data_IF_115960638065
#
_entry.id   IF_115960638065
#
_cell.length_a   1.000
_cell.length_b   1.000
_cell.length_c   1.000
_cell.angle_alpha   90.00
_cell.angle_beta   90.00
_cell.angle_gamma   90.00
#
_symmetry.space_group_name_H-M   'P 1'
#
loop_
_entity.id
_entity.type
_entity.pdbx_description
1 polymer ?
#
# COMPACT_ATOMS: atom_id res chain seq x y z
N UNK A 1 -8.60 14.98 14.97
CA UNK A 1 -9.23 13.54 14.83
C UNK A 1 -7.89 12.83 13.92
N UNK A 2 -7.94 11.33 14.41
CA UNK A 2 -7.28 10.18 14.35
C UNK A 2 -7.99 9.17 14.36
N UNK A 3 -7.35 8.04 13.65
CA UNK A 3 -7.71 6.47 13.97
C UNK A 3 -6.34 6.45 14.70
N UNK A 4 -6.79 5.87 15.85
CA UNK A 4 -5.68 5.27 16.48
C UNK A 4 -5.37 3.85 16.60
N UNK A 5 -4.68 2.74 16.94
CA UNK A 5 -4.39 1.83 17.69
C UNK A 5 -3.70 1.45 18.58
N UNK A 6 -3.93 0.63 19.81
CA UNK A 6 -3.02 0.71 20.77
C UNK A 6 -2.69 -0.67 21.68
N UNK A 7 -1.96 -1.31 21.61
CA UNK A 7 -1.54 -2.06 22.14
C UNK A 7 -2.37 -3.71 21.48
N UNK A 8 -2.58 -3.34 20.23
CA UNK A 8 -3.65 -4.67 19.56
C UNK A 8 -2.91 -5.87 19.72
N UNK A 9 -3.91 -6.78 20.19
CA UNK A 9 -2.95 -8.49 20.07
C UNK A 9 -4.52 -9.07 19.47
N UNK A 10 -4.13 -10.17 18.90
CA UNK A 10 -5.02 -11.24 18.85
C UNK A 10 -4.40 -12.24 17.99
N UNK A 11 -5.08 -13.55 18.82
CA UNK A 11 -4.59 -15.11 18.48
C UNK A 11 -5.91 -15.94 18.02
N UNK A 12 -5.48 -16.71 17.29
CA UNK A 12 -6.02 -17.79 16.24
C UNK A 12 -5.95 -19.37 16.85
N UNK A 13 -6.58 -20.08 17.74
CA UNK A 13 -6.15 -20.72 18.76
C UNK A 13 -4.32 -20.54 19.59
N UNK A 14 -3.64 -21.46 19.07
CA UNK A 14 -2.01 -21.22 19.71
C UNK A 14 -1.10 -20.40 18.86
N UNK A 15 -1.86 -19.53 17.54
CA UNK A 15 -1.67 -19.12 17.00
C UNK A 15 -1.24 -17.37 17.27
N UNK A 16 -0.07 -16.49 17.80
CA UNK A 16 -0.65 -15.81 17.84
C UNK A 16 0.18 -14.62 16.96
N UNK A 17 -1.13 -13.81 16.47
CA UNK A 17 -1.13 -12.80 14.83
C UNK A 17 -0.87 -11.91 15.20
N UNK A 18 -1.58 -10.89 16.30
CA UNK A 18 -0.68 -9.57 16.51
C UNK A 18 -0.33 -9.35 17.75
N UNK A 19 1.21 -9.03 17.65
CA UNK A 19 1.18 -8.98 19.39
C UNK A 19 1.96 -7.66 19.85
N UNK A 20 0.82 -6.55 20.40
CA UNK A 20 1.41 -5.26 20.93
C UNK A 20 1.36 -4.26 20.04
N UNK A 21 0.10 -4.20 18.74
CA UNK A 21 0.42 -3.56 17.46
C UNK A 21 0.05 -1.98 17.61
N UNK A 22 0.82 -1.09 17.86
CA UNK A 22 0.67 0.45 18.08
C UNK A 22 1.07 1.24 16.88
N UNK A 23 0.00 1.99 16.01
CA UNK A 23 0.12 3.00 15.15
C UNK A 23 -1.23 3.88 15.03
N UNK A 24 -0.33 5.42 14.50
CA UNK A 24 -1.62 6.61 14.32
C UNK A 24 -1.73 6.37 13.09
N UNK A 25 -2.99 6.80 12.41
CA UNK A 25 -3.19 7.29 11.38
C UNK A 25 -3.88 8.90 11.81
N UNK A 26 -3.05 9.78 10.86
CA UNK A 26 -2.75 11.14 10.56
C UNK A 26 -4.33 11.32 9.89
N UNK A 27 -5.76 12.41 10.23
CA UNK A 27 -6.88 12.69 9.51
C UNK A 27 -6.39 12.93 8.00
N UNK A 28 -7.14 12.98 7.07
CA UNK A 28 -6.78 12.99 5.63
C UNK A 28 -5.19 12.36 5.12
N UNK A 29 -4.63 11.67 5.65
CA UNK A 29 -3.98 10.64 5.61
C UNK A 29 -4.00 9.32 4.85
N UNK A 30 -3.17 8.89 4.03
CA UNK A 30 -2.77 7.42 3.73
C UNK A 30 -1.58 6.75 4.82
N UNK A 31 -2.25 5.95 5.39
CA UNK A 31 -1.29 5.07 6.39
C UNK A 31 -0.91 3.78 5.41
N UNK A 32 -0.12 3.63 4.87
CA UNK A 32 0.43 2.23 4.59
C UNK A 32 1.03 0.94 5.75
N UNK A 33 0.26 -0.13 5.83
CA UNK A 33 0.94 -1.09 7.14
C UNK A 33 1.26 -2.10 5.71
N UNK A 34 2.65 -2.32 5.48
CA UNK A 34 4.14 -3.22 4.78
C UNK A 34 4.51 -4.32 5.30
N UNK A 35 4.33 -5.68 5.27
CA UNK A 35 4.72 -6.79 5.49
C UNK A 35 4.85 -7.73 4.84
N UNK A 36 5.39 -9.05 4.74
CA UNK A 36 5.04 -10.36 4.36
C UNK A 36 3.68 -10.91 4.50
N UNK A 37 3.51 -11.85 3.34
CA UNK A 37 2.20 -12.66 3.69
C UNK A 37 2.29 -13.55 5.12
N UNK A 38 1.04 -13.51 5.63
CA UNK A 38 0.89 -14.16 7.18
C UNK A 38 1.17 -12.97 8.14
N UNK A 39 2.15 -11.62 7.51
CA UNK A 39 2.47 -10.84 9.05
C UNK A 39 1.35 -10.73 9.92
N UNK A 40 0.14 -10.27 9.31
CA UNK A 40 -1.19 -10.09 10.40
C UNK A 40 -1.71 -8.82 9.84
N UNK A 41 -1.46 -8.32 8.79
CA UNK A 41 -2.49 -7.10 8.06
C UNK A 41 -3.39 -6.82 8.09
N UNK A 42 -4.42 -7.75 7.35
CA UNK A 42 -5.43 -7.97 6.68
C UNK A 42 -6.14 -8.49 7.98
N UNK A 43 -5.54 -8.50 9.20
CA UNK A 43 -6.02 -8.90 10.26
C UNK A 43 -6.56 -8.04 11.17
N UNK A 44 -5.32 -6.74 11.08
CA UNK A 44 -5.44 -5.44 11.96
C UNK A 44 -6.86 -4.53 11.03
N UNK A 45 -6.89 -5.00 9.91
CA UNK A 45 -7.74 -3.92 8.78
C UNK A 45 -9.53 -4.75 9.20
N UNK A 46 -9.01 -6.05 9.43
CA UNK A 46 -10.81 -6.81 10.09
C UNK A 46 -10.85 -6.38 11.50
N UNK A 47 -10.28 -5.77 12.07
CA UNK A 47 -10.59 -5.68 13.07
C UNK A 47 -11.02 -3.71 13.20
N UNK A 48 -10.41 -3.30 12.64
CA UNK A 48 -10.61 -1.79 12.70
C UNK A 48 -12.01 -2.18 11.90
N UNK A 49 -12.18 -2.48 11.15
CA UNK A 49 -13.77 -2.54 9.93
C UNK A 49 -14.85 -3.54 11.62
N UNK A 50 -14.68 -4.03 12.07
CA UNK A 50 -15.44 -4.40 13.16
C UNK A 50 -16.06 -6.04 12.67
N UNK A 51 -14.98 -6.62 11.52
CA UNK A 51 -15.03 -8.05 11.10
C UNK A 51 -14.61 -9.14 11.82
N UNK A 52 -13.93 -8.78 12.50
CA UNK A 52 -12.99 -10.06 13.46
C UNK A 52 -12.86 -8.93 15.02
N UNK A 53 -12.39 -9.86 15.91
CA UNK A 53 -12.44 -9.03 16.99
C UNK A 53 -10.96 -9.05 17.88
N UNK A 54 -10.08 -8.32 18.70
CA UNK A 54 -8.90 -8.51 19.21
C UNK A 54 -9.35 -9.23 20.45
N UNK A 55 -8.49 -9.66 21.00
CA UNK A 55 -8.10 -10.59 22.60
C UNK A 55 -7.37 -9.19 23.33
N UNK A 56 -6.84 -8.67 22.95
CA UNK A 56 -6.54 -7.04 24.01
C UNK A 56 -6.21 -5.74 22.95
N UNK A 57 -5.85 -5.06 23.52
CA UNK A 57 -5.53 -3.43 23.15
C UNK A 57 -7.22 -2.98 23.03
N UNK A 58 -6.89 -1.35 22.27
CA UNK A 58 -7.97 -0.78 22.07
C UNK A 58 -7.43 -0.13 20.27
N UNK A 59 -8.75 0.34 19.45
CA UNK A 59 -8.69 1.29 18.49
C UNK A 59 -9.75 2.42 18.38
N UNK A 60 -9.24 3.65 18.17
CA UNK A 60 -10.12 4.76 18.53
C UNK A 60 -10.19 5.28 16.98
N UNK A 61 -11.24 6.04 17.24
CA UNK A 61 -11.56 7.12 16.22
C UNK A 61 -12.34 8.39 16.95
N UNK A 62 -11.25 9.24 16.69
CA UNK A 62 -11.42 10.64 17.21
C UNK A 62 -11.95 10.46 19.22
N UNK A 63 -11.19 9.53 19.51
CA UNK A 63 -11.02 8.95 21.37
C UNK A 63 -12.10 8.39 21.06
N UNK A 64 -13.08 8.14 20.21
CA UNK A 64 -14.21 7.14 20.46
C UNK A 64 -13.51 5.76 20.50
N UNK A 65 -13.84 4.45 21.52
CA UNK A 65 -13.44 3.45 20.71
C UNK A 65 -14.19 2.53 19.80
N UNK A 66 -13.76 2.20 18.98
CA UNK A 66 -14.42 1.43 17.98
C UNK A 66 -14.78 0.36 18.07
N UNK A 67 -13.76 -0.45 18.95
CA UNK A 67 -13.95 -1.95 19.46
C UNK A 67 -15.40 -2.23 19.96
N UNK A 68 -16.03 -1.48 21.16
CA UNK A 68 -17.64 -1.82 20.99
C UNK A 68 -18.51 -1.13 20.28
N UNK A 69 -17.97 -0.56 19.02
CA UNK A 69 -19.22 -0.06 17.67
C UNK A 69 -19.92 -1.58 16.49
N UNK A 70 -21.16 -1.67 16.81
CA UNK A 70 -21.01 -2.39 15.41
C UNK A 70 -20.30 -2.51 14.50
N UNK A 71 -20.34 -3.01 13.06
CA UNK A 71 -19.30 -2.97 12.12
C UNK A 71 -20.03 -1.97 11.31
N UNK A 72 -21.73 -1.71 10.97
CA UNK A 72 -22.38 -1.06 10.23
C UNK A 72 -22.34 0.72 10.67
N UNK A 73 -21.91 0.90 11.92
CA UNK A 73 -22.17 1.76 12.60
C UNK A 73 -20.56 2.45 12.85
N UNK A 74 -19.71 1.73 12.07
CA UNK A 74 -18.27 2.85 12.23
C UNK A 74 -17.79 3.71 11.79
N UNK A 75 -18.41 3.79 10.42
CA UNK A 75 -18.27 4.63 9.49
C UNK A 75 -17.07 4.20 8.85
N UNK A 76 -16.97 2.99 9.18
CA UNK A 76 -15.41 2.35 8.48
C UNK A 76 -15.57 1.45 7.21
N UNK A 77 -15.43 1.71 6.08
CA UNK A 77 -15.32 0.77 5.02
C UNK A 77 -14.37 0.23 4.48
N UNK A 78 -14.25 -1.09 4.16
CA UNK A 78 -13.18 -1.46 3.90
C UNK A 78 -12.93 -2.32 2.22
N UNK A 79 -12.03 -1.97 1.10
CA UNK A 79 -12.17 -2.19 -0.68
C UNK A 79 -11.09 -3.53 -0.07
N UNK A 80 -11.72 -5.02 -0.11
CA UNK A 80 -11.38 -6.18 -0.17
C UNK A 80 -10.14 -6.29 -1.47
N UNK A 81 -8.97 -7.54 -1.69
CA UNK A 81 -8.64 -7.72 -2.64
C UNK A 81 -9.59 -8.32 -3.65
N UNK A 82 -10.15 -8.94 -3.48
CA UNK A 82 -11.95 -9.20 -4.69
C UNK A 82 -12.65 -8.30 -4.50
N UNK A 83 -12.89 -7.70 -5.63
CA UNK A 83 -14.14 -6.52 -5.45
C UNK A 83 -15.41 -7.37 -4.95
N UNK A 84 -15.76 -8.27 -4.61
CA UNK A 84 -16.71 -8.42 -4.03
C UNK A 84 -18.22 -7.71 -4.74
N UNK A 85 -17.86 -7.55 -5.73
CA UNK A 85 -18.97 -7.49 -6.57
C UNK A 85 -20.88 -8.34 -7.16
N UNK A 86 -21.97 -8.25 -6.44
CA UNK A 86 -23.04 -8.83 -7.03
C UNK A 86 -23.18 -8.68 -8.20
N UNK A 87 -22.92 -10.50 -9.19
CA UNK A 87 -22.81 -10.47 -10.30
C UNK A 87 -23.96 -11.04 -11.08
N UNK A 88 -25.16 -10.51 -9.97
CA UNK A 88 -26.61 -10.44 -10.93
C UNK A 88 -27.29 -9.37 -10.79
N UNK A 89 -26.53 -8.59 -10.39
CA UNK A 89 -26.79 -7.23 -10.08
C UNK A 89 -26.10 -5.95 -11.00
N UNK A 90 -26.75 -4.92 -11.81
CA UNK A 90 -25.90 -3.81 -12.73
C UNK A 90 -24.93 -2.97 -11.72
N UNK A 91 -24.22 -2.78 -12.48
CA UNK A 91 -22.98 -1.73 -12.09
C UNK A 91 -23.90 -0.87 -10.76
N UNK A 92 -24.84 0.32 -11.25
CA UNK A 92 -24.99 1.18 -10.73
C UNK A 92 -25.90 0.39 -9.28
N UNK A 93 -26.71 -0.21 -9.83
CA UNK A 93 -27.31 -1.54 -8.71
C UNK A 93 -26.16 -1.81 -7.08
N UNK A 94 -25.05 -2.06 -7.75
CA UNK A 94 -24.25 -2.49 -6.83
C UNK A 94 -23.59 -1.19 -5.80
N UNK A 95 -23.50 -0.19 -6.72
CA UNK A 95 -23.35 0.84 -6.15
C UNK A 95 -24.95 1.87 -5.18
N UNK A 96 -25.94 1.34 -5.70
CA UNK A 96 -27.07 1.82 -4.90
C UNK A 96 -27.27 1.56 -3.83
N UNK A 97 -26.75 -0.05 -3.55
CA UNK A 97 -27.01 -0.51 -1.99
C UNK A 97 -26.13 -0.33 -1.16
N UNK A 98 -25.69 0.94 -1.30
CA UNK A 98 -24.41 1.31 -0.74
C UNK A 98 -24.79 2.71 -0.18
N UNK A 99 -25.48 3.48 -0.76
CA UNK A 99 -26.25 4.69 -0.64
C UNK A 99 -26.95 4.98 0.39
N UNK A 100 -26.97 5.44 1.26
CA UNK A 100 -28.01 6.05 2.70
C UNK A 100 -29.64 5.79 1.97
N UNK A 101 -29.93 6.70 0.74
CA UNK A 101 -31.24 6.77 0.28
C UNK A 101 -31.85 5.70 -0.69
N UNK A 102 -30.34 4.90 -1.12
CA UNK A 102 -30.97 3.79 -2.55
C UNK A 102 -31.70 4.33 -3.32
N UNK A 103 -31.01 5.26 -3.65
CA UNK A 103 -30.95 6.42 -5.22
C UNK A 103 -30.31 5.90 -5.93
N UNK A 104 -30.95 5.91 -7.33
CA UNK A 104 -30.19 5.88 -8.32
C UNK A 104 -29.24 7.33 -8.69
N UNK A 105 -29.48 8.46 -8.44
CA UNK A 105 -28.78 9.31 -8.67
C UNK A 105 -27.85 9.90 -7.62
N UNK A 106 -27.86 9.25 -6.67
CA UNK A 106 -26.46 9.21 -5.99
C UNK A 106 -25.62 7.92 -6.08
N UNK A 107 -26.03 6.89 -6.58
CA UNK A 107 -25.39 5.91 -7.42
C UNK A 107 -24.77 6.73 -8.43
N UNK A 108 -25.43 7.56 -9.58
CA UNK A 108 -24.40 7.91 -10.51
C UNK A 108 -23.46 8.94 -10.41
N UNK A 109 -23.69 9.57 -8.80
CA UNK A 109 -22.44 10.46 -8.65
C UNK A 109 -21.67 9.64 -7.83
N UNK A 110 -21.89 8.94 -7.40
CA UNK A 110 -20.55 8.05 -7.21
C UNK A 110 -19.88 7.34 -8.23
N UNK A 111 -20.56 7.00 -9.20
CA UNK A 111 -19.28 5.94 -10.38
C UNK A 111 -19.27 7.31 -11.46
N UNK A 112 -19.88 8.74 -11.33
CA UNK A 112 -19.12 9.55 -12.21
C UNK A 112 -18.13 9.96 -11.49
N UNK A 113 -17.81 10.11 -10.19
CA UNK A 113 -16.41 10.30 -9.66
C UNK A 113 -15.64 9.00 -9.90
N UNK A 114 -15.98 7.98 -10.22
CA UNK A 114 -14.68 6.80 -10.33
C UNK A 114 -14.99 6.85 -12.03
N UNK A 115 -15.28 7.88 -12.50
CA UNK A 115 -15.43 8.07 -14.11
C UNK A 115 -15.90 6.88 -14.79
N UNK A 116 -16.62 6.25 -13.68
CA UNK A 116 -18.16 5.48 -14.85
C UNK A 116 -19.77 6.01 -14.75
N UNK A 117 -20.04 6.87 -15.08
CA UNK A 117 -21.04 7.19 -14.80
C UNK A 117 -22.02 6.65 -16.10
N UNK A 118 -21.18 6.66 -17.24
CA UNK A 118 -22.00 5.94 -18.52
C UNK A 118 -22.03 4.20 -18.28
N UNK A 119 -22.21 3.71 -16.89
CA UNK A 119 -21.90 2.63 -16.98
C UNK A 119 -22.71 1.95 -15.86
N UNK A 120 -23.68 2.58 -15.54
CA UNK A 120 -24.87 2.40 -14.60
C UNK A 120 -25.85 1.11 -14.94
N UNK A 121 -26.21 1.44 -16.34
CA UNK A 121 -27.18 0.31 -16.56
C UNK A 121 -25.59 -1.25 -17.08
N UNK A 122 -24.91 -1.04 -17.16
CA UNK A 122 -23.83 -2.43 -16.63
C UNK A 122 -24.01 -3.25 -16.94
N UNK A 123 -23.56 -4.99 -16.90
CA UNK A 123 -23.33 -5.96 -15.87
C UNK A 123 -22.01 -5.75 -15.89
N UNK A 124 -21.82 -6.36 -14.61
CA UNK A 124 -20.54 -6.54 -13.75
C UNK A 124 -19.24 -7.21 -14.72
N UNK A 125 -19.68 -8.15 -15.51
CA UNK A 125 -19.25 -9.14 -16.27
C UNK A 125 -18.33 -8.41 -17.63
N UNK A 126 -19.50 -7.51 -17.89
CA UNK A 126 -19.23 -5.96 -19.22
C UNK A 126 -18.16 -5.45 -19.18
N UNK A 127 -17.20 -5.64 -17.64
CA UNK A 127 -16.45 -4.80 -16.91
C UNK A 127 -15.01 -5.35 -17.14
N UNK A 128 -14.18 -4.63 -17.41
CA UNK A 128 -12.76 -5.46 -16.96
C UNK A 128 -12.25 -4.95 -15.38
N UNK A 129 -11.07 -5.94 -15.59
CA UNK A 129 -11.23 -6.15 -13.91
C UNK A 129 -10.66 -4.61 -13.21
N UNK A 130 -9.94 -3.56 -13.93
CA UNK A 130 -9.55 -2.32 -13.20
C UNK A 130 -11.24 -1.04 -13.07
N UNK A 131 -12.10 -1.55 -14.22
CA UNK A 131 -13.54 -1.02 -14.33
C UNK A 131 -13.94 -1.80 -13.20
N UNK A 132 -14.06 -3.37 -12.51
CA UNK A 132 -14.73 -3.91 -11.18
C UNK A 132 -14.06 -3.07 -10.21
N UNK A 133 -12.93 -2.96 -10.09
CA UNK A 133 -12.19 -2.15 -8.88
C UNK A 133 -12.60 -0.74 -8.55
N UNK A 134 -12.86 -0.17 -9.57
CA UNK A 134 -13.75 1.41 -9.91
C UNK A 134 -15.12 1.68 -8.98
N UNK A 135 -15.73 0.37 -9.63
CA UNK A 135 -16.92 0.48 -9.12
C UNK A 135 -16.95 -0.32 -7.53
N UNK A 136 -16.12 -0.79 -7.24
CA UNK A 136 -16.02 -1.40 -5.88
C UNK A 136 -15.44 -0.58 -4.70
N UNK A 137 -14.60 0.22 -5.29
CA UNK A 137 -14.64 1.76 -4.68
C UNK A 137 -15.30 2.89 -4.44
N UNK A 138 -16.39 3.17 -5.74
CA UNK A 138 -17.48 3.91 -5.88
C UNK A 138 -18.54 3.25 -4.47
N UNK A 139 -18.81 2.15 -4.85
CA UNK A 139 -19.65 1.73 -3.88
C UNK A 139 -19.47 1.55 -1.87
N UNK A 140 -17.73 1.32 -2.07
CA UNK A 140 -17.01 1.72 -0.23
C UNK A 140 -17.41 3.17 -0.53
N UNK A 141 -17.33 4.03 -1.26
CA UNK A 141 -17.78 5.40 -1.27
C UNK A 141 -19.13 6.06 -0.99
N UNK A 142 -19.62 5.28 -1.59
CA UNK A 142 -21.27 5.79 -1.74
C UNK A 142 -21.58 5.27 0.04
N UNK A 143 -21.00 4.86 0.57
CA UNK A 143 -21.72 4.41 2.06
C UNK A 143 -21.03 5.55 2.92
N UNK A 144 -20.38 7.12 2.87
CA UNK A 144 -19.71 8.05 3.18
C UNK A 144 -19.02 7.70 4.02
N UNK A 145 -18.14 6.60 3.99
CA UNK A 145 -16.90 6.65 5.17
C UNK A 145 -16.37 7.44 5.90
N UNK A 146 -15.73 7.75 6.91
CA UNK A 146 -14.94 8.44 7.56
C UNK A 146 -13.51 8.06 7.49
N UNK A 147 -13.22 6.70 7.28
CA UNK A 147 -11.95 6.04 7.03
C UNK A 147 -12.28 4.41 6.34
N UNK A 148 -11.06 4.82 5.20
CA UNK A 148 -11.35 4.11 4.14
C UNK A 148 -10.05 2.89 3.83
N UNK A 149 -10.17 1.43 4.40
CA UNK A 149 -9.48 0.38 4.72
C UNK A 149 -9.40 -0.20 3.30
N UNK A 150 -8.01 -0.56 2.69
CA UNK A 150 -7.33 -0.80 1.74
C UNK A 150 -6.71 -1.97 1.54
N UNK A 151 -6.89 -3.20 1.64
CA UNK A 151 -6.72 -5.04 2.02
C UNK A 151 -6.36 -4.85 0.40
N UNK A 152 -5.04 -4.93 0.16
CA UNK A 152 -4.18 -5.35 -1.12
C UNK A 152 -5.05 -4.75 -2.24
N UNK A 153 -5.72 -4.03 -3.00
CA UNK A 153 -6.67 -3.67 -3.59
C UNK A 153 -6.32 -3.49 -5.11
N UNK A 154 -4.58 -3.83 -5.33
CA UNK A 154 -4.18 -3.60 -6.67
C UNK A 154 -3.22 -5.15 -6.40
N UNK A 155 -3.96 -6.36 -6.21
CA UNK A 155 -3.38 -7.36 -6.82
C UNK A 155 -3.92 -8.15 -8.04
N UNK A 156 -3.63 -8.65 -8.82
CA UNK A 156 -3.69 -9.55 -9.77
C UNK A 156 -4.16 -8.31 -11.29
N UNK A 157 -3.80 -7.22 -10.98
CA UNK A 157 -3.63 -6.10 -12.76
C UNK A 157 -2.53 -6.41 -13.27
N UNK A 158 -2.78 -5.51 -14.09
CA UNK A 158 -1.90 -5.16 -15.28
C UNK A 158 -1.18 -4.12 -14.94
N UNK A 159 0.43 -4.63 -14.81
CA UNK A 159 1.35 -3.47 -14.12
C UNK A 159 1.01 -1.73 -14.87
N UNK A 160 0.79 -1.72 -16.18
CA UNK A 160 0.22 -0.38 -16.23
C UNK A 160 -1.20 -0.07 -15.85
N UNK A 161 -1.69 -0.37 -15.73
CA UNK A 161 -3.34 -0.36 -14.87
C UNK A 161 -3.08 -0.16 -13.73
N UNK A 162 -2.45 -1.06 -13.23
CA UNK A 162 -2.25 -0.44 -11.57
C UNK A 162 -1.66 0.52 -10.91
N UNK A 163 -0.33 0.97 -12.11
CA UNK A 163 -0.41 2.23 -11.76
C UNK A 163 -1.15 3.72 -11.77
N UNK A 164 -1.57 3.64 -12.55
CA UNK A 164 -2.78 4.25 -12.99
C UNK A 164 -4.06 4.40 -12.29
N UNK A 165 -4.62 3.33 -11.55
CA UNK A 165 -5.69 3.13 -10.84
C UNK A 165 -4.74 3.20 -8.99
N UNK A 166 -3.67 3.57 -9.01
CA UNK A 166 -3.19 3.44 -7.53
C UNK A 166 -2.82 5.43 -7.45
N UNK A 167 -2.21 5.85 -8.40
CA UNK A 167 -2.45 7.37 -8.69
C UNK A 167 -3.48 8.03 -8.23
N UNK A 168 -5.41 7.77 -9.04
CA UNK A 168 -6.41 7.90 -9.23
C UNK A 168 -7.12 8.07 -7.85
N UNK A 169 -6.58 6.40 -7.49
CA UNK A 169 -7.35 5.91 -5.84
C UNK A 169 -6.43 7.24 -4.67
N UNK A 170 -5.66 7.38 -4.96
CA UNK A 170 -4.30 8.20 -4.22
C UNK A 170 -5.29 9.82 -4.35
N UNK A 171 -4.86 10.16 -5.65
CA UNK A 171 -5.22 11.62 -5.18
C UNK A 171 -6.80 12.03 -5.31
N UNK A 172 -7.75 10.30 -5.46
CA UNK A 172 -8.91 10.72 -5.13
C UNK A 172 -9.53 10.86 -3.58
N UNK A 173 -8.70 9.88 -2.83
CA UNK A 173 -8.48 10.44 -1.12
C UNK A 173 -8.10 11.39 -0.62
N UNK A 174 -7.23 12.20 -1.39
CA UNK A 174 -6.94 13.81 -0.77
C UNK A 174 -8.21 14.28 -1.04
N UNK A 175 -8.54 14.54 -2.36
CA UNK A 175 -9.88 15.61 -2.98
C UNK A 175 -10.62 15.36 -2.17
N UNK A 176 -10.87 13.93 -1.79
CA UNK A 176 -12.20 13.94 -0.91
C UNK A 176 -12.03 13.91 0.80
N UNK A 177 -11.05 14.34 1.33
CA UNK A 177 -10.45 14.61 2.45
C UNK A 177 -11.30 13.29 3.60
N UNK A 178 -10.51 11.98 3.00
CA UNK A 178 -10.76 10.78 3.43
C UNK A 178 -9.26 10.32 4.47
N UNK A 179 -9.55 10.01 6.01
CA UNK A 179 -8.70 9.06 6.18
C UNK A 179 -8.48 7.46 5.65
N UNK A 180 -7.28 7.40 5.17
CA UNK A 180 -7.29 5.85 4.59
C UNK A 180 -5.81 4.97 5.30
N UNK A 181 -5.88 3.59 5.41
CA UNK A 181 -5.37 2.77 5.48
C UNK A 181 -5.22 1.55 4.43
N UNK A 182 -3.93 1.77 4.04
CA UNK A 182 -3.53 0.70 3.14
C UNK A 182 -2.98 -0.77 3.53
N UNK A 183 -3.09 -1.29 3.23
CA UNK A 183 -2.24 -3.10 3.51
C UNK A 183 -1.84 -3.34 2.24
N UNK A 184 -0.75 -3.62 1.96
CA UNK A 184 0.18 -3.77 1.42
C UNK A 184 1.40 -5.35 1.09
N UNK A 185 1.88 -6.10 0.51
CA UNK A 185 3.47 -6.51 0.11
C UNK A 185 4.31 -5.62 -0.42
N UNK A 186 3.88 -4.77 -1.05
CA UNK A 186 4.43 -4.72 -2.11
C UNK A 186 4.92 -2.72 -1.56
N UNK A 187 6.39 -2.84 -1.16
CA UNK A 187 7.11 -1.56 -1.01
C UNK A 187 6.52 -0.15 -2.03
N UNK A 188 6.68 -0.69 -3.09
CA UNK A 188 6.47 0.27 -4.24
C UNK A 188 5.24 1.07 -4.45
N UNK A 189 4.00 -0.07 -4.00
CA UNK A 189 2.31 0.54 -3.68
C UNK A 189 2.55 1.51 -2.24
N UNK A 190 3.58 1.52 -1.66
CA UNK A 190 3.25 2.42 -0.26
C UNK A 190 4.15 3.48 -0.62
N UNK A 191 5.57 3.31 -1.26
CA UNK A 191 6.09 4.93 -1.58
C UNK A 191 5.44 5.23 -2.15
N UNK A 192 4.85 4.81 -3.77
CA UNK A 192 3.95 5.87 -4.35
C UNK A 192 2.26 6.40 -3.52
N UNK A 193 1.86 5.65 -3.00
CA UNK A 193 0.48 5.76 -2.45
C UNK A 193 0.25 6.66 -1.59
N UNK A 194 1.48 6.48 0.16
CA UNK A 194 1.33 6.48 1.43
C UNK A 194 2.14 7.64 1.95
N UNK A 195 1.34 8.49 2.89
CA UNK A 195 2.13 9.92 3.57
C UNK A 195 2.93 9.33 4.80
N UNK A 196 2.51 7.76 5.57
CA UNK A 196 3.21 7.34 6.50
C UNK A 196 3.07 5.58 6.51
N UNK A 197 4.43 5.03 6.57
CA UNK A 197 4.38 3.41 6.14
C UNK A 197 4.81 2.90 8.08
N UNK A 198 4.24 2.00 8.30
CA UNK A 198 4.27 1.07 9.34
C UNK A 198 4.47 -0.10 8.34
N UNK A 199 5.62 -1.01 9.11
CA UNK A 199 6.61 -1.85 8.77
C UNK A 199 5.66 -2.93 9.68
N UNK A 200 4.98 -4.36 9.32
CA UNK A 200 4.84 -5.34 10.13
C UNK A 200 5.17 -6.42 9.76
N UNK A 201 5.79 -6.91 10.99
CA UNK A 201 6.56 -8.40 10.50
C UNK A 201 6.46 -9.09 11.67
N UNK A 202 5.99 -10.53 11.57
CA UNK A 202 5.59 -11.41 12.04
C UNK A 202 4.33 -11.14 13.83
N UNK A 203 3.67 -10.03 12.87
CA UNK A 203 3.02 -9.62 13.89
C UNK A 203 3.00 -8.59 14.99
N UNK A 204 4.56 -7.92 15.18
CA UNK A 204 4.58 -6.63 15.12
C UNK A 204 5.45 -5.56 14.23
N UNK A 205 5.16 -4.80 15.09
CA UNK A 205 5.63 -3.32 14.23
C UNK A 205 6.86 -3.13 14.45
N UNK A 206 7.79 -3.11 13.72
CA UNK A 206 9.61 -3.03 13.62
C UNK A 206 9.87 -1.61 13.17
N UNK A 207 8.98 -0.66 12.51
CA UNK A 207 9.64 0.41 12.08
C UNK A 207 7.98 1.39 11.81
N UNK A 208 8.60 2.73 12.19
CA UNK A 208 7.01 3.77 11.87
C UNK A 208 7.68 5.17 10.95
N UNK A 209 7.51 5.51 10.25
CA UNK A 209 7.68 6.85 9.30
C UNK A 209 7.19 7.07 8.19
N UNK A 210 8.05 8.20 7.32
CA UNK A 210 7.90 8.45 6.12
C UNK A 210 8.26 7.47 5.20
N UNK A 211 7.83 6.89 3.93
CA UNK A 211 8.02 6.47 2.93
C UNK A 211 10.03 6.51 2.68
N UNK A 212 10.19 7.92 2.80
CA UNK A 212 11.42 8.33 2.45
C UNK A 212 12.33 7.71 3.43
N UNK A 213 11.65 8.18 4.69
CA UNK A 213 12.42 7.85 6.03
C UNK A 213 12.83 6.49 6.39
N UNK A 214 11.93 5.58 5.71
CA UNK A 214 12.20 4.36 5.87
C UNK A 214 12.88 3.73 5.04
N UNK A 215 12.73 4.24 3.51
CA UNK A 215 13.78 3.77 2.63
C UNK A 215 14.89 4.17 2.85
N UNK A 216 15.70 5.06 3.51
CA UNK A 216 16.75 5.04 3.93
C UNK A 216 17.26 4.19 4.99
N UNK A 217 16.44 4.30 6.02
CA UNK A 217 16.79 3.50 6.95
C UNK A 217 16.27 2.46 7.82
N UNK A 218 15.38 1.56 6.97
CA UNK A 218 14.73 -0.03 7.33
C UNK A 218 15.19 -0.88 6.35
N UNK A 219 16.17 -1.81 6.98
CA UNK A 219 16.13 -3.04 6.19
C UNK A 219 15.05 -3.67 5.91
N UNK A 220 15.08 -4.34 4.52
CA UNK A 220 13.21 -4.46 4.22
C UNK A 220 12.18 -3.80 3.99
N UNK A 221 12.50 -2.29 3.93
CA UNK A 221 11.80 -1.93 3.45
C UNK A 221 12.16 -0.73 2.26
N UNK A 222 13.74 -0.54 2.55
CA UNK A 222 14.85 0.03 1.28
C UNK A 222 15.79 -0.59 0.88
N UNK A 223 16.37 -0.59 -0.12
CA UNK A 223 17.53 -1.18 -0.94
C UNK A 223 18.45 -0.75 0.18
N UNK A 224 19.53 -1.81 0.38
CA UNK A 224 20.87 -2.14 1.05
C UNK A 224 21.05 -2.36 0.44
N UNK A 225 22.85 -2.62 0.78
CA UNK A 225 24.38 -3.35 0.10
C UNK A 225 24.92 -3.52 1.33
N UNK A 226 25.65 -4.58 1.36
CA UNK A 226 26.52 -4.75 2.31
C UNK A 226 27.90 -4.43 1.57
N UNK A 227 28.71 -3.75 2.68
CA UNK A 227 29.91 -2.99 2.23
C UNK A 227 30.89 -2.87 3.17
N UNK A 228 31.80 -3.76 3.29
CA UNK A 228 32.81 -3.67 4.10
C UNK A 228 32.27 -4.04 5.51
N UNK A 229 31.66 -4.86 5.35
CA UNK A 229 30.81 -5.88 6.26
C UNK A 229 29.98 -5.12 7.13
N UNK A 230 29.36 -3.95 6.70
CA UNK A 230 28.43 -2.89 6.97
C UNK A 230 27.26 -2.69 5.84
N UNK A 231 25.63 -3.12 6.44
CA UNK A 231 24.63 -3.13 6.04
C UNK A 231 24.78 -1.18 5.66
N UNK A 232 24.49 -1.17 4.22
CA UNK A 232 24.20 0.75 4.07
C UNK A 232 23.21 0.69 3.09
N UNK A 233 22.09 1.88 3.39
CA UNK A 233 21.41 2.08 2.06
C UNK A 233 21.99 2.77 0.36
N UNK A 234 21.36 1.80 -0.17
CA UNK A 234 21.85 2.60 -1.67
C UNK A 234 21.87 4.32 -2.25
N UNK A 235 21.17 4.80 -1.16
CA UNK A 235 21.68 6.19 -1.01
C UNK A 235 23.40 6.61 -1.02
N UNK A 236 23.80 6.01 0.27
CA UNK A 236 24.73 6.12 0.84
C UNK A 236 25.73 5.75 -0.40
N UNK A 237 25.50 4.34 -1.59
CA UNK A 237 26.62 3.85 -2.63
C UNK A 237 26.63 4.60 -3.74
N UNK A 238 27.86 4.39 -4.49
CA UNK A 238 28.02 5.13 -5.60
C UNK A 238 28.66 3.87 -5.96
N UNK A 239 29.29 3.99 -7.66
CA UNK A 239 29.87 2.94 -8.16
C UNK A 239 31.06 3.63 -8.89
N UNK A 240 31.94 3.66 -8.76
CA UNK A 240 33.35 4.17 -8.90
C UNK A 240 34.43 3.12 -9.87
N UNK A 241 35.16 3.75 -10.86
CA UNK A 241 36.23 2.58 -11.65
C UNK A 241 37.35 2.15 -10.78
N UNK A 242 37.67 2.82 -9.79
CA UNK A 242 38.70 3.14 -8.74
C UNK A 242 38.72 2.04 -7.99
N UNK A 243 37.97 2.60 -6.88
CA UNK A 243 37.97 1.68 -5.54
C UNK A 243 36.58 1.18 -5.10
N UNK A 244 36.61 0.04 -4.20
CA UNK A 244 35.55 -0.84 -3.33
C UNK A 244 35.74 -1.63 -4.27
N UNK A 245 34.16 -2.96 -3.89
CA UNK A 245 33.72 -4.07 -4.32
C UNK A 245 33.60 -4.59 -5.46
N UNK A 246 34.28 -5.40 -6.15
CA UNK A 246 34.06 -5.54 -7.95
C UNK A 246 32.84 -5.69 -8.43
N UNK A 247 32.11 -5.09 -9.25
CA UNK A 247 30.52 -5.47 -9.63
C UNK A 247 31.21 -5.68 -11.31
N UNK A 248 30.17 -6.35 -12.21
CA UNK A 248 30.01 -5.92 -13.59
C UNK A 248 28.84 -5.07 -13.99
N UNK A 249 28.98 -4.67 -14.85
CA UNK A 249 27.78 -3.68 -15.42
C UNK A 249 27.15 -4.80 -16.68
N UNK A 250 26.03 -4.89 -16.14
CA UNK A 250 25.10 -6.20 -16.89
C UNK A 250 24.06 -5.54 -17.91
N UNK A 251 23.53 -4.58 -17.74
CA UNK A 251 22.47 -3.61 -18.53
C UNK A 251 22.38 -2.47 -18.28
N UNK A 252 22.14 -1.38 -19.16
CA UNK A 252 21.58 -0.21 -19.00
C UNK A 252 20.18 0.43 -19.02
N UNK A 253 19.68 0.88 -18.23
CA UNK A 253 18.13 1.38 -18.40
C UNK A 253 18.04 3.04 -17.88
N UNK A 254 17.29 3.60 -18.74
CA UNK A 254 16.93 5.18 -18.76
C UNK A 254 15.02 5.12 -18.29
N UNK A 255 15.09 5.42 -16.91
CA UNK A 255 14.39 5.88 -16.23
C UNK A 255 13.97 7.07 -15.26
N UNK A 256 13.02 7.85 -15.71
CA UNK A 256 12.82 9.23 -14.83
C UNK A 256 13.69 10.07 -15.32
N UNK A 257 14.10 10.80 -16.08
CA UNK A 257 15.50 11.04 -16.81
C UNK A 257 16.40 10.89 -16.09
N UNK A 258 17.12 10.10 -15.69
CA UNK A 258 18.12 9.12 -15.42
C UNK A 258 18.42 8.01 -15.90
N UNK A 259 20.00 7.18 -15.62
CA UNK A 259 20.17 6.26 -16.23
C UNK A 259 20.81 5.27 -15.31
N UNK A 260 20.10 4.27 -15.08
CA UNK A 260 20.31 3.15 -14.26
C UNK A 260 21.33 2.22 -14.84
N UNK A 261 22.03 1.53 -13.83
CA UNK A 261 22.89 0.06 -14.50
C UNK A 261 22.52 -0.56 -13.14
N UNK A 262 22.14 -1.73 -13.99
CA UNK A 262 21.84 -3.14 -13.03
C UNK A 262 23.53 -3.88 -12.61
N UNK A 263 24.36 -3.67 -12.26
CA UNK A 263 25.35 -4.67 -11.90
C UNK A 263 25.57 -5.56 -10.92
N UNK A 264 26.75 -6.62 -11.74
CA UNK A 264 26.43 -8.52 -10.66
C UNK A 264 28.04 -7.98 -9.97
N UNK A 265 27.45 -8.93 -8.51
CA UNK A 265 28.98 -9.39 -8.13
C UNK A 265 28.98 -10.86 -8.23
N UNK A 266 30.38 -11.13 -7.83
CA UNK A 266 30.93 -12.10 -8.67
C UNK A 266 30.45 -13.44 -7.57
N UNK A 267 29.39 -12.61 -6.43
CA UNK A 267 28.27 -14.40 -5.95
C UNK A 267 26.76 -14.42 -6.16
N UNK A 268 26.95 -13.51 -7.38
CA UNK A 268 25.57 -13.66 -8.61
C UNK A 268 24.79 -12.78 -7.82
N UNK A 269 24.66 -12.31 -6.21
CA UNK A 269 23.67 -10.94 -6.54
C UNK A 269 23.75 -10.06 -7.54
N UNK A 270 22.83 -9.18 -7.70
CA UNK A 270 22.48 -7.93 -8.43
C UNK A 270 21.80 -7.11 -7.85
N UNK A 271 22.64 -5.75 -7.78
CA UNK A 271 21.89 -4.59 -7.42
C UNK A 271 21.50 -3.41 -9.17
N UNK A 272 20.38 -2.31 -8.77
CA UNK A 272 20.57 -1.47 -9.84
C UNK A 272 20.55 -0.03 -8.89
N UNK A 273 21.86 0.50 -9.82
CA UNK A 273 22.44 1.93 -9.07
C UNK A 273 22.40 2.97 -9.75
N UNK A 274 22.07 3.93 -9.96
CA UNK A 274 22.74 5.13 -10.69
C UNK A 274 23.77 4.93 -11.55
N UNK A 275 23.46 5.08 -12.94
CA UNK A 275 24.95 4.79 -13.72
C UNK A 275 25.36 6.28 -14.38
N UNK A 276 26.56 6.11 -14.36
CA UNK A 276 27.12 7.42 -15.72
C UNK A 276 26.94 6.62 -17.39
N UNK A 277 26.89 7.94 -18.11
CA UNK A 277 26.22 7.64 -19.78
C UNK A 277 27.65 6.86 -19.83
N UNK A 278 28.62 7.53 -19.69
CA UNK A 278 30.47 6.86 -19.93
C UNK A 278 30.55 5.25 -19.90
N UNK A 279 29.57 5.07 -18.50
CA UNK A 279 29.86 3.04 -18.36
C UNK A 279 29.62 2.14 -19.23
N UNK A 280 30.48 1.05 -19.76
CA UNK A 280 30.01 0.03 -20.56
C UNK A 280 29.57 -1.22 -20.19
N UNK A 281 28.20 -1.35 -20.83
CA UNK A 281 27.94 -3.07 -20.35
C UNK A 281 29.13 -3.76 -20.30
N UNK A 282 29.01 -4.65 -19.29
CA UNK A 282 30.02 -5.88 -19.76
C UNK A 282 31.38 -5.40 -18.98
N UNK A 283 31.47 -4.04 -18.74
CA UNK A 283 32.81 -3.82 -18.33
C UNK A 283 32.95 -3.76 -16.78
N UNK A 284 33.79 -4.04 -15.72
CA UNK A 284 34.26 -4.17 -14.00
C UNK A 284 34.27 -2.58 -13.60
N UNK A 285 33.20 -2.48 -12.88
CA UNK A 285 33.31 -1.64 -12.11
C UNK A 285 33.53 -1.52 -10.55
N UNK A 286 33.62 -0.98 -9.40
CA UNK A 286 33.16 -0.86 -8.25
C UNK A 286 32.43 -0.05 -7.61
N UNK A 287 31.67 -0.93 -6.50
CA UNK A 287 31.22 -0.19 -5.64
C UNK A 287 31.44 0.06 -4.36
N UNK A 288 31.38 1.42 -4.32
CA UNK A 288 31.56 2.07 -2.67
C UNK A 288 30.59 3.07 -2.24
N UNK A 289 31.13 3.29 -0.76
CA UNK A 289 30.13 3.83 -0.22
C UNK A 289 30.94 5.74 -0.63
N UNK A 290 29.51 6.73 -0.84
CA UNK A 290 29.69 8.03 -0.75
C UNK A 290 30.44 8.41 0.23
N UNK A 291 31.33 9.33 -0.06
CA UNK A 291 32.49 10.47 0.62
C UNK A 291 31.16 11.70 1.02
N UNK A 292 31.10 11.61 2.30
CA UNK A 292 30.25 12.81 2.49
C UNK A 292 31.16 13.91 2.72
#
# INVERSE_FOLDING_TARGET
MSLKVQALRKRYGTRQVLDGIDFEVTPHDIHAIVGVSGSGKSTILRIIAGLDTSDEGEVFWNHRSLLKVPAHKRRVTMLSQSTLLFPHLTVGENVTLATRSRSREQAERWLNVVRLGDRYDAEVHELSGGEQQRVSLARALAAEPEVLLLDEPFTNLDPNLKFDLQRFIRDLVKELDLTAVLVTHDREEAMLMADRVTLLESGKVTSTGTAKELYESAPGFGDFLMIDGELRPLSDVMVSEAVGEPVRLMKKIYRFGQSFGEYHFEDGHSVMLPTHESFQVGTMYRIKRKEG
#
